data_IF_050943284383
#
_entry.id   IF_050943284383
#
_cell.length_a   1.000
_cell.length_b   1.000
_cell.length_c   1.000
_cell.angle_alpha   90.00
_cell.angle_beta   90.00
_cell.angle_gamma   90.00
#
_symmetry.space_group_name_H-M   'P 1'
#
loop_
_entity.id
_entity.type
_entity.pdbx_description
1 polymer ?
#
# COMPACT_ATOMS: atom_id res chain seq x y z
N UNK A 1 21.56 16.08 3.38
CA UNK A 1 23.27 16.04 4.06
C UNK A 1 23.95 15.13 3.43
N UNK A 2 25.14 14.65 2.78
CA UNK A 2 25.66 13.62 2.49
C UNK A 2 25.87 12.69 3.98
N UNK A 3 25.31 11.28 3.88
CA UNK A 3 25.10 10.72 5.22
C UNK A 3 26.70 9.91 5.08
N UNK A 4 27.29 10.28 6.10
CA UNK A 4 28.84 9.35 5.97
C UNK A 4 29.43 8.00 6.04
N UNK A 5 29.83 7.58 5.09
CA UNK A 5 29.95 6.88 4.56
C UNK A 5 30.08 5.49 5.54
N UNK A 6 31.16 5.74 7.12
CA UNK A 6 31.27 4.96 8.41
C UNK A 6 29.85 4.71 8.54
N UNK A 7 28.67 5.71 8.77
CA UNK A 7 27.54 5.14 8.79
C UNK A 7 26.51 4.38 8.57
N UNK A 8 26.68 4.54 7.10
CA UNK A 8 26.11 3.31 6.15
C UNK A 8 26.80 1.82 6.81
N UNK A 9 27.86 1.79 6.39
CA UNK A 9 28.39 0.66 6.42
C UNK A 9 27.92 -0.33 7.79
N UNK A 10 28.07 0.35 8.80
CA UNK A 10 28.22 0.10 9.98
C UNK A 10 26.30 -0.39 10.19
N UNK A 11 24.91 0.43 9.67
CA UNK A 11 23.89 0.19 9.80
C UNK A 11 24.24 -1.08 8.69
N UNK A 12 24.58 -1.23 7.15
CA UNK A 12 24.01 -2.65 6.55
C UNK A 12 24.65 -3.52 7.32
N UNK A 13 25.75 -3.69 8.02
CA UNK A 13 26.03 -5.12 9.04
C UNK A 13 25.31 -4.99 10.28
N UNK A 14 24.72 -3.92 10.91
CA UNK A 14 23.58 -4.17 11.87
C UNK A 14 22.19 -4.77 10.98
N UNK A 15 22.07 -4.18 10.49
CA UNK A 15 20.78 -4.97 9.49
C UNK A 15 20.71 -6.27 9.26
N UNK A 16 21.88 -6.71 8.35
CA UNK A 16 22.38 -8.18 7.78
C UNK A 16 22.46 -8.99 9.39
N UNK A 17 23.41 -8.64 9.84
CA UNK A 17 23.64 -9.32 11.20
C UNK A 17 22.20 -10.17 12.04
N UNK A 18 21.06 -8.70 12.39
CA UNK A 18 20.04 -8.84 12.51
C UNK A 18 18.43 -9.65 11.70
N UNK A 19 18.81 -9.97 9.89
CA UNK A 19 18.21 -10.27 9.49
C UNK A 19 18.50 -11.76 9.55
N UNK A 20 19.62 -12.00 9.45
CA UNK A 20 20.76 -13.77 9.49
C UNK A 20 19.93 -14.16 10.78
N UNK A 21 19.22 -13.40 11.81
CA UNK A 21 19.43 -14.15 13.08
C UNK A 21 17.90 -14.43 12.92
N UNK A 22 16.95 -13.30 12.74
CA UNK A 22 15.42 -13.69 12.17
C UNK A 22 14.94 -14.66 11.23
N UNK A 23 15.91 -15.02 9.89
CA UNK A 23 16.04 -15.85 9.03
C UNK A 23 16.13 -17.38 9.15
N UNK A 24 17.24 -17.56 10.36
CA UNK A 24 17.82 -18.34 10.93
C UNK A 24 16.52 -18.78 11.97
N UNK A 25 16.29 -17.87 12.52
CA UNK A 25 15.25 -18.43 14.30
C UNK A 25 13.98 -18.01 13.89
N UNK A 26 13.32 -17.74 13.01
CA UNK A 26 11.76 -16.99 12.64
C UNK A 26 11.01 -17.77 13.32
N UNK A 27 11.05 -19.31 13.62
CA UNK A 27 9.64 -19.63 14.63
C UNK A 27 9.54 -19.11 15.63
N UNK A 28 11.35 -19.06 16.64
CA UNK A 28 11.04 -18.69 17.54
C UNK A 28 10.22 -16.86 17.89
N UNK A 29 10.67 -16.57 17.21
CA UNK A 29 10.47 -14.74 16.60
C UNK A 29 8.69 -14.81 16.68
N UNK A 30 8.21 -15.51 15.75
CA UNK A 30 6.76 -16.34 15.88
C UNK A 30 5.97 -16.42 17.03
N UNK A 31 6.66 -17.09 18.11
CA UNK A 31 6.21 -17.36 19.48
C UNK A 31 6.10 -16.02 19.87
N UNK A 32 6.69 -15.27 20.00
CA UNK A 32 7.13 -13.87 20.79
C UNK A 32 5.68 -13.29 19.75
N UNK A 33 5.93 -13.31 18.88
CA UNK A 33 4.81 -12.18 17.96
C UNK A 33 3.99 -12.51 16.87
N UNK A 34 2.90 -13.74 17.42
CA UNK A 34 1.85 -14.35 16.44
C UNK A 34 1.64 -13.44 14.98
N UNK A 35 1.35 -12.59 15.23
CA UNK A 35 1.05 -11.69 14.20
C UNK A 35 1.84 -11.49 13.07
N UNK A 36 3.20 -11.97 13.04
CA UNK A 36 4.34 -12.15 12.52
C UNK A 36 4.57 -13.01 11.43
N UNK A 37 4.44 -12.74 9.97
CA UNK A 37 4.13 -14.34 9.33
C UNK A 37 5.58 -14.28 8.21
N UNK A 38 6.05 -13.47 8.24
CA UNK A 38 7.62 -13.42 7.29
C UNK A 38 8.68 -12.53 8.13
N UNK A 39 9.48 -13.14 8.09
CA UNK A 39 10.95 -12.14 8.42
C UNK A 39 10.60 -10.81 7.33
N UNK A 40 10.65 -11.30 5.93
CA UNK A 40 11.06 -9.99 4.83
C UNK A 40 9.93 -9.33 4.67
N UNK A 41 8.46 -9.49 5.29
CA UNK A 41 7.42 -8.08 5.83
C UNK A 41 7.85 -7.42 6.96
N UNK A 42 8.16 -8.47 8.54
CA UNK A 42 9.16 -7.80 9.32
C UNK A 42 10.06 -6.60 8.81
N UNK A 43 11.03 -7.27 8.01
CA UNK A 43 12.29 -6.27 7.98
C UNK A 43 11.63 -5.05 6.72
N UNK A 44 10.60 -5.31 6.14
CA UNK A 44 9.99 -4.16 5.15
C UNK A 44 9.30 -2.91 5.95
N UNK A 45 8.52 -3.62 7.12
CA UNK A 45 7.88 -2.87 7.83
C UNK A 45 8.66 -1.72 8.87
N UNK A 46 10.36 -2.07 9.15
CA UNK A 46 11.14 -1.60 9.68
C UNK A 46 11.96 -0.80 9.14
N UNK A 47 12.23 -1.10 7.08
CA UNK A 47 12.95 -0.43 6.56
C UNK A 47 14.29 -1.22 6.14
N UNK A 48 14.59 -2.21 6.61
CA UNK A 48 15.95 -3.19 6.84
C UNK A 48 16.22 -3.37 5.30
N UNK A 49 16.65 -2.36 4.52
CA UNK A 49 17.21 -2.78 3.24
C UNK A 49 17.62 -4.10 2.92
N UNK A 50 18.92 -3.81 3.54
CA UNK A 50 20.23 -5.11 3.35
C UNK A 50 19.22 -6.11 4.26
N UNK A 51 18.69 -5.95 5.31
CA UNK A 51 18.34 -7.47 5.18
C UNK A 51 17.32 -7.88 5.14
N UNK A 52 16.90 -6.92 3.71
CA UNK A 52 15.14 -7.49 3.10
C UNK A 52 16.28 -8.35 1.77
N UNK A 53 16.99 -7.36 1.28
CA UNK A 53 18.20 -8.80 0.07
C UNK A 53 18.53 -9.84 0.60
N UNK A 54 18.99 -9.71 1.91
CA UNK A 54 20.02 -10.85 2.46
C UNK A 54 18.87 -12.24 2.44
N UNK A 55 17.67 -11.76 2.92
CA UNK A 55 16.29 -12.81 3.19
C UNK A 55 16.22 -13.30 1.88
N UNK A 56 15.90 -12.15 1.17
CA UNK A 56 15.77 -12.80 -0.16
C UNK A 56 16.74 -13.50 -0.64
N UNK A 57 18.23 -13.35 -0.58
CA UNK A 57 19.43 -14.62 -1.33
C UNK A 57 19.05 -15.63 -0.34
N UNK A 58 18.46 -15.53 1.12
CA UNK A 58 18.50 -16.72 1.84
C UNK A 58 16.84 -16.95 1.35
N UNK A 59 16.96 -17.04 -0.21
CA UNK A 59 15.01 -17.94 -0.97
C UNK A 59 13.88 -18.06 -0.07
N UNK A 60 13.77 -16.50 0.79
CA UNK A 60 12.54 -15.92 1.36
C UNK A 60 11.27 -15.65 0.23
N UNK A 61 10.63 -16.19 0.44
CA UNK A 61 9.15 -15.62 -0.61
C UNK A 61 8.88 -14.30 -0.84
N UNK A 62 9.19 -13.55 -1.75
CA UNK A 62 8.66 -12.10 -1.49
C UNK A 62 7.13 -11.71 -1.66
N UNK A 63 6.90 -12.69 -2.30
CA UNK A 63 5.02 -12.52 -2.50
C UNK A 63 4.56 -13.61 -1.40
N UNK A 64 4.83 -13.64 -0.45
CA UNK A 64 4.25 -14.70 0.84
C UNK A 64 3.17 -13.83 0.96
N UNK A 65 1.66 -14.13 0.93
CA UNK A 65 0.51 -13.58 1.51
C UNK A 65 0.20 -13.84 3.45
N UNK A 66 -0.53 -12.74 3.70
CA UNK A 66 -0.67 -13.04 5.16
C UNK A 66 -2.22 -12.96 5.27
N UNK A 67 -3.51 -12.98 5.14
CA UNK A 67 -5.06 -12.97 5.60
C UNK A 67 -5.02 -12.38 7.07
N UNK A 68 -5.03 -10.89 7.27
CA UNK A 68 -5.54 -11.06 8.65
C UNK A 68 -7.44 -11.12 8.87
N UNK A 69 -7.78 -10.80 10.29
CA UNK A 69 -8.82 -10.98 10.53
C UNK A 69 -10.07 -10.33 10.30
N UNK A 70 -9.78 -9.53 8.93
CA UNK A 70 -10.99 -8.64 8.56
C UNK A 70 -11.08 -8.88 6.94
N UNK A 71 -10.42 -9.95 6.57
CA UNK A 71 -9.82 -10.25 5.14
C UNK A 71 -8.55 -8.94 4.91
N UNK A 72 -8.30 -8.45 5.43
CA UNK A 72 -7.08 -7.57 4.89
C UNK A 72 -5.76 -8.93 4.36
N UNK A 73 -5.11 -8.25 3.27
CA UNK A 73 -4.19 -9.18 2.52
C UNK A 73 -2.97 -8.09 2.98
N UNK A 74 -2.06 -8.68 3.23
CA UNK A 74 -0.84 -8.03 3.76
C UNK A 74 0.23 -9.24 3.28
N UNK A 75 1.06 -8.56 2.04
CA UNK A 75 1.95 -8.56 1.60
C UNK A 75 3.69 -7.87 1.95
N UNK A 76 4.70 -8.07 1.85
CA UNK A 76 6.00 -7.57 2.15
C UNK A 76 5.77 -6.40 1.74
N UNK A 77 5.63 -5.95 0.58
CA UNK A 77 5.20 -4.60 -0.28
C UNK A 77 4.21 -3.85 0.56
N UNK A 78 3.17 -4.02 1.08
CA UNK A 78 2.26 -3.42 1.69
C UNK A 78 2.52 -3.57 2.75
N UNK A 79 3.37 -4.05 3.70
CA UNK A 79 4.37 -3.57 5.28
C UNK A 79 5.35 -2.86 4.47
N UNK A 80 6.18 -2.25 3.46
CA UNK A 80 6.71 -1.30 3.00
C UNK A 80 6.12 -0.32 3.28
N UNK A 81 4.95 -0.12 3.19
CA UNK A 81 4.27 1.41 3.20
C UNK A 81 4.41 1.60 4.73
N UNK A 82 4.39 0.91 5.82
CA UNK A 82 4.09 1.76 7.21
C UNK A 82 5.58 2.14 7.84
N UNK A 83 6.34 1.45 6.80
CA UNK A 83 8.13 2.24 6.78
C UNK A 83 8.32 3.69 7.34
N UNK A 84 9.15 3.64 7.90
CA UNK A 84 10.23 5.08 7.95
C UNK A 84 9.82 5.75 6.45
N UNK A 85 9.49 7.50 6.20
CA UNK A 85 9.79 7.74 4.46
C UNK A 85 10.57 7.84 4.34
N UNK A 86 12.13 8.06 4.55
CA UNK A 86 13.02 8.01 4.25
C UNK A 86 13.95 6.71 3.94
N UNK A 87 12.91 5.28 4.37
CA UNK A 87 13.86 4.07 3.91
C UNK A 87 12.71 3.76 2.55
N UNK A 88 10.98 4.22 2.98
CA UNK A 88 10.02 3.70 1.96
C UNK A 88 10.35 3.25 0.88
N UNK A 89 10.84 3.80 -0.16
CA UNK A 89 10.74 4.07 -1.85
C UNK A 89 12.35 3.16 -1.93
N UNK A 90 13.36 2.85 -0.93
CA UNK A 90 14.80 2.12 -1.72
C UNK A 90 13.96 0.78 -0.82
N UNK A 91 12.93 0.26 0.19
CA UNK A 91 12.65 -0.77 0.56
C UNK A 91 11.93 -1.21 -0.35
N UNK A 92 10.79 -0.56 -1.02
CA UNK A 92 9.73 -0.38 -2.20
C UNK A 92 10.35 -1.22 -3.46
N UNK A 93 11.68 -0.29 -3.84
CA UNK A 93 12.09 -0.70 -4.94
C UNK A 93 12.83 -2.46 -4.85
N UNK A 94 13.61 -2.59 -3.69
CA UNK A 94 14.34 -3.59 -3.44
C UNK A 94 13.38 -4.82 -3.75
N UNK A 95 12.27 -4.80 -3.15
CA UNK A 95 11.29 -5.50 -3.24
C UNK A 95 10.65 -5.62 -4.66
N UNK A 96 10.51 -5.00 -5.41
CA UNK A 96 9.89 -4.82 -6.23
C UNK A 96 11.26 -5.14 -7.88
N UNK A 97 11.95 -5.26 -7.16
CA UNK A 97 12.98 -5.20 -8.36
C UNK A 97 13.12 -7.20 -8.47
N UNK A 98 13.13 -7.78 -6.92
CA UNK A 98 13.07 -9.01 -6.87
C UNK A 98 11.91 -10.06 -7.20
N UNK A 99 10.90 -9.22 -7.82
CA UNK A 99 9.68 -9.66 -8.26
C UNK A 99 8.56 -9.67 -7.44
N UNK A 100 8.58 -8.88 -6.47
CA UNK A 100 7.31 -8.52 -6.01
C UNK A 100 6.37 -8.01 -6.44
N UNK A 101 4.83 -8.26 -6.54
CA UNK A 101 3.85 -7.66 -7.45
C UNK A 101 2.97 -6.80 -6.03
N UNK A 102 1.96 -6.12 -6.49
CA UNK A 102 1.25 -5.32 -5.70
C UNK A 102 -0.21 -5.74 -6.10
N UNK A 103 -0.25 -6.62 -7.09
CA UNK A 103 -1.54 -7.48 -7.68
C UNK A 103 -1.59 -8.32 -7.67
N UNK A 104 -2.27 -8.66 -5.83
CA UNK A 104 -3.25 -10.25 -5.78
C UNK A 104 -4.55 -10.33 -6.12
N UNK A 105 -4.48 -11.49 -6.62
CA UNK A 105 -5.64 -12.21 -6.81
C UNK A 105 -6.07 -12.93 -5.29
N UNK A 106 -7.21 -12.72 -5.15
CA UNK A 106 -7.51 -13.17 -4.18
C UNK A 106 -9.37 -14.03 -4.42
N UNK A 107 -9.49 -15.70 -3.78
CA UNK A 107 -10.50 -16.64 -4.11
C UNK A 107 -11.46 -16.00 -2.72
N UNK A 108 -12.71 -15.63 -3.33
CA UNK A 108 -13.75 -15.32 -2.46
C UNK A 108 -14.53 -16.35 -1.80
N UNK A 109 -14.82 -16.70 -0.76
CA UNK A 109 -15.99 -18.17 -0.13
C UNK A 109 -17.16 -18.35 -1.37
N UNK A 110 -17.57 -17.58 -2.02
CA UNK A 110 -18.58 -17.29 -3.32
C UNK A 110 -17.85 -18.22 -4.80
N UNK A 111 -16.66 -18.57 -4.33
CA UNK A 111 -15.84 -19.11 -5.96
C UNK A 111 -15.32 -17.82 -6.98
N UNK A 112 -15.55 -16.52 -6.94
CA UNK A 112 -15.15 -15.47 -7.43
C UNK A 112 -13.67 -15.07 -7.16
N UNK A 113 -12.72 -14.49 -8.15
CA UNK A 113 -11.54 -13.70 -8.01
C UNK A 113 -11.61 -12.67 -7.89
N UNK A 114 -11.29 -11.96 -6.77
CA UNK A 114 -10.95 -10.43 -7.13
C UNK A 114 -9.46 -10.23 -6.93
N UNK A 115 -9.33 -8.97 -7.64
CA UNK A 115 -8.05 -8.81 -7.57
C UNK A 115 -7.73 -7.27 -6.42
N UNK A 116 -7.02 -6.84 -5.76
CA UNK A 116 -6.66 -6.05 -5.11
C UNK A 116 -4.95 -5.54 -5.10
N UNK A 117 -4.21 -4.04 -4.99
CA UNK A 117 -3.57 -3.58 -4.59
C UNK A 117 -2.87 -3.33 -3.25
N UNK A 118 -2.72 -4.26 -2.56
CA UNK A 118 -2.57 -3.64 -0.83
C UNK A 118 -1.53 -2.95 -0.18
N UNK A 119 -0.40 -2.75 -1.42
CA UNK A 119 0.26 -1.80 -1.03
C UNK A 119 -0.07 -0.24 -1.71
N UNK A 120 -0.51 -0.15 -2.81
CA UNK A 120 -1.73 1.05 -3.17
C UNK A 120 -2.43 1.59 -2.36
N UNK A 121 -3.33 0.59 -1.82
CA UNK A 121 -4.61 0.93 -1.23
C UNK A 121 -3.64 1.41 0.42
N UNK A 122 -3.07 0.87 1.04
CA UNK A 122 -2.21 1.32 2.05
C UNK A 122 -1.69 2.65 1.78
N UNK A 123 -0.80 3.09 0.88
CA UNK A 123 -0.34 4.08 0.87
C UNK A 123 -1.44 5.61 0.69
N UNK A 124 -2.30 4.97 0.05
CA UNK A 124 -3.79 5.99 -0.43
C UNK A 124 -4.51 6.38 1.25
N UNK A 125 -4.47 5.04 1.71
CA UNK A 125 -4.85 5.34 3.33
C UNK A 125 -4.26 6.08 4.03
N UNK A 126 -2.93 5.68 4.10
CA UNK A 126 -1.58 6.88 5.17
C UNK A 126 -2.32 8.19 4.53
N UNK A 127 -2.07 8.36 3.51
CA UNK A 127 -1.99 9.96 3.05
C UNK A 127 -3.21 10.47 3.60
N UNK A 128 -4.77 10.23 3.49
CA UNK A 128 -5.73 10.76 3.97
C UNK A 128 -5.73 11.06 5.21
N UNK A 129 -5.04 9.97 5.77
CA UNK A 129 -4.86 10.02 7.56
C UNK A 129 -3.64 10.88 7.59
N UNK A 130 -3.02 10.75 7.38
CA UNK A 130 -1.75 11.56 7.83
C UNK A 130 -1.01 12.18 6.71
N UNK A 131 -1.81 13.39 6.36
CA UNK A 131 -1.95 14.77 5.81
C UNK A 131 -0.17 15.10 6.11
N UNK A 132 0.90 14.65 5.92
CA UNK A 132 2.27 15.06 5.79
C UNK A 132 2.72 16.16 4.88
N UNK A 133 2.28 17.39 5.09
CA UNK A 133 2.21 18.37 4.04
C UNK A 133 4.14 18.55 4.02
N UNK A 134 5.21 18.49 4.52
CA UNK A 134 6.35 18.19 4.26
C UNK A 134 6.80 17.46 3.64
N UNK A 135 6.25 16.67 3.00
CA UNK A 135 6.60 15.15 2.65
C UNK A 135 6.34 14.40 1.58
N UNK A 136 5.17 15.28 0.92
CA UNK A 136 4.74 15.20 -0.85
C UNK A 136 5.04 14.38 -1.37
N UNK A 137 6.53 14.98 -1.87
CA UNK A 137 6.90 14.16 -2.80
C UNK A 137 8.04 12.73 -2.63
N UNK A 138 8.48 12.45 -1.59
CA UNK A 138 8.49 11.19 -1.34
C UNK A 138 7.08 10.25 -1.46
N UNK A 139 5.62 10.85 -0.61
CA UNK A 139 4.88 9.77 -0.98
C UNK A 139 4.33 9.78 -2.89
N UNK A 140 4.53 10.86 -3.21
CA UNK A 140 4.47 11.14 -4.47
C UNK A 140 5.12 9.63 -5.82
N UNK A 141 6.83 9.67 -4.69
CA UNK A 141 7.04 8.60 -5.60
C UNK A 141 7.18 7.44 -5.29
N UNK A 142 6.67 7.33 -4.43
CA UNK A 142 5.95 5.51 -3.94
C UNK A 142 4.82 5.88 -4.90
N UNK A 143 3.81 6.30 -4.65
CA UNK A 143 2.41 6.13 -5.54
C UNK A 143 2.97 5.74 -6.82
N UNK A 144 3.38 6.86 -7.67
CA UNK A 144 4.37 6.53 -8.61
C UNK A 144 5.20 5.11 -9.24
N UNK A 145 5.89 4.94 -8.41
CA UNK A 145 6.25 3.57 -8.28
C UNK A 145 5.45 2.10 -8.52
N UNK A 146 4.48 2.15 -7.32
CA UNK A 146 3.55 1.19 -7.61
C UNK A 146 2.95 1.62 -8.61
N UNK A 147 2.69 2.50 -9.13
CA UNK A 147 1.49 2.53 -10.63
C UNK A 147 2.37 1.81 -11.89
N UNK A 148 3.82 2.19 -11.46
CA UNK A 148 4.38 1.92 -13.12
C UNK A 148 4.83 0.46 -12.64
N UNK A 149 4.78 -0.33 -11.68
CA UNK A 149 4.35 -2.06 -11.40
C UNK A 149 3.21 -1.82 -11.53
N UNK A 150 2.40 -1.28 -12.12
CA UNK A 150 1.09 -2.27 -12.46
C UNK A 150 0.04 -2.13 -11.36
N UNK A 151 0.31 -1.64 -10.34
CA UNK A 151 -0.67 -1.46 -9.36
C UNK A 151 -2.06 -1.16 -10.10
N UNK A 152 -2.88 -2.03 -9.17
CA UNK A 152 -4.59 -1.76 -9.47
C UNK A 152 -5.13 -0.32 -8.71
N UNK A 153 -5.31 0.58 -10.06
CA UNK A 153 -5.81 1.99 -9.78
C UNK A 153 -6.96 1.97 -9.50
N UNK A 154 -7.75 1.10 -10.76
CA UNK A 154 -9.25 0.91 -10.78
C UNK A 154 -9.12 -0.40 -10.37
N UNK A 155 -10.24 -0.94 -8.91
CA UNK A 155 -10.58 -1.87 -8.59
C UNK A 155 -11.69 -1.98 -7.89
N UNK A 156 -12.76 -2.62 -8.38
CA UNK A 156 -14.27 -2.37 -7.56
C UNK A 156 -14.15 -3.20 -6.14
N UNK A 157 -13.06 -3.78 -5.82
CA UNK A 157 -12.99 -4.86 -4.77
C UNK A 157 -11.52 -4.18 -3.51
N UNK A 158 -12.36 -2.52 -3.47
CA UNK A 158 -11.43 -1.96 -2.41
C UNK A 158 -13.08 -1.93 -1.26
N UNK A 159 -12.98 -2.44 0.02
CA UNK A 159 -13.76 -2.15 0.88
C UNK A 159 -13.66 -0.64 0.96
N UNK A 160 -13.39 -0.12 0.58
CA UNK A 160 -13.58 1.74 0.69
C UNK A 160 -13.46 2.66 -0.27
N UNK A 161 -14.28 1.89 -1.48
CA UNK A 161 -13.88 2.75 -2.89
C UNK A 161 -12.83 2.62 -4.01
N UNK A 162 -12.73 2.83 -5.10
CA UNK A 162 -11.46 3.04 -5.96
C UNK A 162 -11.16 3.93 -5.54
N UNK A 163 -9.22 3.72 -5.13
CA UNK A 163 -8.56 5.16 -5.33
C UNK A 163 -8.91 6.39 -5.68
N UNK A 164 -9.09 7.14 -6.60
CA UNK A 164 -9.52 7.95 -7.08
C UNK A 164 -10.73 9.13 -6.43
N UNK A 165 -11.86 8.33 -5.82
CA UNK A 165 -12.66 8.72 -5.06
C UNK A 165 -12.29 9.46 -3.88
N UNK A 166 -11.86 8.32 -2.55
CA UNK A 166 -11.59 9.04 -0.99
C UNK A 166 -10.54 10.07 -1.37
N UNK A 167 -9.55 9.67 -2.48
CA UNK A 167 -8.47 10.92 -2.71
C UNK A 167 -9.16 12.43 -3.45
N UNK A 168 -10.52 12.30 -4.38
CA UNK A 168 -11.05 13.74 -4.68
C UNK A 168 -11.87 14.37 -3.33
N UNK A 169 -12.45 13.07 -2.59
CA UNK A 169 -12.80 14.11 -1.33
C UNK A 169 -12.10 14.56 0.08
N UNK A 170 -11.01 13.31 -0.52
CA UNK A 170 -9.57 14.23 0.62
C UNK A 170 -9.28 15.22 -0.11
N UNK A 171 -8.94 16.13 -1.27
CA UNK A 171 -8.80 17.14 -1.56
C UNK A 171 -9.99 18.17 -2.05
N UNK A 172 -11.07 18.02 -1.98
CA UNK A 172 -11.97 18.91 -1.34
C UNK A 172 -11.73 19.71 -0.04
N UNK A 173 -11.58 18.42 0.71
CA UNK A 173 -11.66 18.62 2.54
C UNK A 173 -9.96 19.54 2.51
N UNK A 174 -9.15 19.64 1.83
CA UNK A 174 -8.05 19.67 1.65
C UNK A 174 -7.27 20.07 0.05
N UNK A 175 -6.92 21.54 0.03
CA UNK A 175 -6.49 21.68 -1.27
C UNK A 175 -4.95 21.52 -1.69
N UNK A 176 -4.36 21.03 -0.45
CA UNK A 176 -3.34 20.60 -0.94
C UNK A 176 -2.64 19.19 -1.31
N UNK A 177 -3.72 18.41 -0.54
CA UNK A 177 -3.64 17.10 -1.18
C UNK A 177 -4.07 16.72 -2.89
N UNK A 178 -4.83 18.27 -4.06
CA UNK A 178 -5.05 17.78 -5.07
C UNK A 178 -4.05 17.16 -6.15
N UNK A 179 -3.24 16.94 -5.42
CA UNK A 179 -1.91 16.29 -6.24
C UNK A 179 -2.06 14.76 -6.64
N UNK A 180 -3.04 13.74 -5.25
CA UNK A 180 -3.32 12.89 -5.19
C UNK A 180 -4.04 12.27 -6.40
N UNK A 181 -5.27 12.81 -6.32
CA UNK A 181 -6.58 12.31 -7.55
C UNK A 181 -5.82 13.02 -9.01
N UNK A 182 -5.02 13.87 -8.98
CA UNK A 182 -4.67 14.40 -10.07
C UNK A 182 -3.57 13.49 -10.60
N UNK A 183 -2.54 12.77 -10.01
CA UNK A 183 -1.62 11.81 -10.24
C UNK A 183 -2.12 10.26 -10.62
N UNK A 184 -3.51 9.83 -10.00
CA UNK A 184 -3.88 9.09 -9.92
C UNK A 184 -5.09 9.07 -11.61
N UNK A 185 -5.02 10.11 -12.13
CA UNK A 185 -6.07 10.45 -12.94
C UNK A 185 -4.56 10.42 -14.05
N UNK A 186 -3.73 10.84 -14.36
CA UNK A 186 -2.83 10.48 -15.11
C UNK A 186 -2.37 9.09 -15.11
N UNK A 187 -2.30 8.16 -14.18
CA UNK A 187 -2.24 6.51 -14.61
C UNK A 187 -3.93 6.38 -15.02
N UNK A 188 -4.91 6.45 -15.47
CA UNK A 188 -6.12 6.51 -16.03
C UNK A 188 -7.19 5.64 -14.78
N UNK A 189 -7.23 6.58 -13.44
CA UNK A 189 -7.73 6.47 -12.55
C UNK A 189 -9.28 6.88 -13.24
N UNK A 190 -10.43 6.32 -13.04
CA UNK A 190 -11.50 6.72 -13.57
C UNK A 190 -12.70 6.49 -12.74
N UNK A 191 -13.92 7.43 -12.49
CA UNK A 191 -15.02 7.33 -12.03
C UNK A 191 -15.78 7.13 -12.50
N UNK A 192 -16.26 7.09 -13.49
CA UNK A 192 -17.36 6.42 -14.40
C UNK A 192 -17.05 5.23 -14.69
N UNK A 193 -16.36 4.12 -14.10
CA UNK A 193 -16.16 2.81 -14.70
C UNK A 193 -17.06 1.92 -14.40
N UNK A 194 -17.21 0.98 -15.21
CA UNK A 194 -18.31 0.02 -15.11
C UNK A 194 -17.84 -1.24 -15.22
N UNK A 195 -18.25 -1.96 -13.96
CA UNK A 195 -17.34 -2.98 -14.29
C UNK A 195 -18.66 -4.64 -14.10
N UNK A 196 -18.31 -5.15 -15.54
CA UNK A 196 -19.48 -6.46 -15.42
C UNK A 196 -19.53 -7.27 -14.71
N UNK A 197 -20.40 -7.50 -13.57
CA UNK A 197 -20.30 -9.15 -12.49
C UNK A 197 -20.69 -9.73 -13.62
N UNK A 198 -20.07 -11.34 -13.07
CA UNK A 198 -20.81 -12.66 -13.80
C UNK A 198 -22.30 -13.05 -13.51
N UNK A 199 -22.40 -12.19 -12.59
CA UNK A 199 -24.06 -12.40 -12.99
C UNK A 199 -25.11 -11.35 -13.53
N UNK A 200 -24.74 -10.90 -14.49
CA UNK A 200 -25.14 -9.89 -15.50
C UNK A 200 -25.62 -8.55 -14.70
N UNK A 201 -25.14 -8.13 -13.75
CA UNK A 201 -25.18 -6.80 -12.82
C UNK A 201 -23.81 -6.01 -13.44
N UNK A 202 -24.31 -5.08 -13.24
CA UNK A 202 -22.97 -3.66 -13.26
C UNK A 202 -22.40 -3.07 -11.86
N UNK A 203 -21.42 -3.14 -11.81
CA UNK A 203 -20.66 -2.00 -10.43
C UNK A 203 -20.29 -0.61 -10.93
N UNK A 204 -20.72 0.34 -10.88
CA UNK A 204 -20.61 1.73 -11.18
C UNK A 204 -20.32 2.52 -9.98
N UNK A 205 -19.79 3.59 -10.16
CA UNK A 205 -19.09 4.02 -8.95
C UNK A 205 -19.07 5.71 -9.06
N UNK A 206 -20.17 5.89 -10.21
CA UNK A 206 -20.81 7.12 -10.25
C UNK A 206 -22.37 7.26 -8.93
N UNK A 207 -22.87 6.02 -8.91
CA UNK A 207 -23.76 5.96 -7.47
C UNK A 207 -23.11 5.88 -5.89
N UNK A 208 -22.06 5.11 -5.99
CA UNK A 208 -21.57 5.20 -4.62
C UNK A 208 -20.64 7.08 -4.30
N UNK A 209 -20.16 7.10 -5.50
CA UNK A 209 -19.77 8.40 -5.64
C UNK A 209 -20.59 9.88 -5.52
N UNK A 210 -21.67 9.69 -5.99
CA UNK A 210 -22.80 10.61 -5.63
C UNK A 210 -23.87 10.02 -4.31
N UNK A 211 -23.41 8.64 -3.65
CA UNK A 211 -24.12 8.72 -2.62
C UNK A 211 -22.95 9.34 -1.20
N UNK A 212 -21.99 9.19 -1.14
CA UNK A 212 -20.80 9.69 -0.22
C UNK A 212 -20.89 11.17 -0.71
N UNK A 213 -21.08 11.96 -1.71
CA UNK A 213 -21.69 12.97 -1.77
C UNK A 213 -22.47 13.58 -0.76
N UNK A 214 -23.89 12.89 -1.03
CA UNK A 214 -24.91 13.28 -0.28
C UNK A 214 -24.60 13.01 1.27
N UNK A 215 -23.96 11.94 1.90
CA UNK A 215 -24.08 11.61 2.98
C UNK A 215 -22.70 12.38 4.16
N UNK A 216 -21.73 12.67 3.10
CA UNK A 216 -20.80 13.29 3.47
C UNK A 216 -20.68 15.17 3.80
N UNK A 217 -21.60 15.55 2.69
CA UNK A 217 -21.82 17.37 1.87
C UNK A 217 -23.78 17.47 1.79
N UNK A 218 -24.36 16.31 2.29
CA UNK A 218 -25.86 16.55 2.33
C UNK A 218 -26.08 17.62 2.87
N UNK A 219 -27.61 18.32 2.47
CA UNK A 219 -28.34 19.74 2.98
C UNK A 219 -28.03 20.22 4.33
N UNK A 220 -27.31 19.18 5.29
CA UNK A 220 -27.06 19.65 6.66
C UNK A 220 -26.18 21.04 6.96
N UNK A 221 -25.33 20.90 5.92
CA UNK A 221 -23.72 21.76 5.92
C UNK A 221 -24.59 22.95 5.05
N UNK A 222 -25.78 23.31 4.46
CA UNK A 222 -26.03 24.44 4.04
C UNK A 222 -26.42 25.53 4.60
N UNK A 223 -26.80 25.37 5.82
CA UNK A 223 -27.15 26.60 6.78
C UNK A 223 -26.16 26.63 7.76
N UNK A 224 -25.28 27.68 7.56
CA UNK A 224 -24.49 28.33 8.47
C UNK A 224 -23.52 29.15 7.53
N UNK A 225 -24.02 29.85 6.79
CA UNK A 225 -23.84 32.01 6.43
C UNK A 225 -24.13 32.60 6.62
#
# INVERSE_FOLDING_TARGET
MPQDPIDEQEQQQSEEQFANTLCNHFAVFQHLWPWEWSPLAYLASHGFVHGIKLCIACGWDVNKIHVGERQCVFTPLSRAMSTPLSRRLAVATVLLEHGTTDVIHMLQPSGYVIQCSPALRHMLFLHRFYPLAKDRNLHEHVIRLLLDHRSLINSPYYEEDIPLVPSTFAAFKNPKLEWAPQLLSEYGGCLDLVFPRPDGLLDSFTGEFMESCVTEYGPRYVNTR
#
